data_IF_297638143139
#
_entry.id   IF_297638143139
#
_cell.length_a   1.000
_cell.length_b   1.000
_cell.length_c   1.000
_cell.angle_alpha   90.00
_cell.angle_beta   90.00
_cell.angle_gamma   90.00
#
_symmetry.space_group_name_H-M   'P 1'
#
loop_
_entity.id
_entity.type
_entity.pdbx_description
1 polymer ?
#
# COMPACT_ATOMS: atom_id res chain seq x y z
N UNK A 1 25.48 6.30 -30.93
CA UNK A 1 24.40 7.57 -30.74
C UNK A 1 22.88 7.05 -30.30
N UNK A 2 22.74 6.10 -31.37
CA UNK A 2 21.26 5.22 -31.73
C UNK A 2 20.52 4.49 -30.42
N UNK A 3 21.88 3.47 -30.27
CA UNK A 3 21.32 2.39 -29.00
C UNK A 3 21.34 3.34 -27.87
N UNK A 4 21.69 4.42 -27.26
CA UNK A 4 21.61 5.37 -26.12
C UNK A 4 20.02 5.83 -25.69
N UNK A 5 19.63 6.14 -27.06
CA UNK A 5 17.92 6.42 -26.84
C UNK A 5 16.82 5.35 -26.70
N UNK A 6 17.48 4.21 -26.88
CA UNK A 6 16.29 2.73 -26.92
C UNK A 6 16.56 2.45 -25.80
N UNK A 7 18.03 2.61 -25.16
CA UNK A 7 18.12 2.29 -23.18
C UNK A 7 17.57 3.48 -22.71
N UNK A 8 17.52 4.76 -23.09
CA UNK A 8 16.36 5.91 -22.12
C UNK A 8 15.25 5.76 -22.35
N UNK A 9 15.05 5.28 -23.68
CA UNK A 9 13.27 5.27 -23.27
C UNK A 9 13.22 4.07 -22.60
N UNK A 10 13.90 2.88 -22.68
CA UNK A 10 13.28 1.39 -21.90
C UNK A 10 13.76 1.85 -20.15
N UNK A 11 14.47 2.59 -20.18
CA UNK A 11 14.61 2.97 -18.38
C UNK A 11 13.25 4.10 -18.04
N UNK A 12 13.00 4.86 -18.83
CA UNK A 12 11.70 5.58 -18.35
C UNK A 12 10.43 4.67 -18.48
N UNK A 13 10.26 3.53 -19.40
CA UNK A 13 8.87 2.87 -18.80
C UNK A 13 9.37 2.11 -17.98
N UNK A 14 10.83 1.36 -17.56
CA UNK A 14 10.59 0.54 -16.08
C UNK A 14 10.46 1.86 -14.66
N UNK A 15 10.39 2.77 -14.75
CA UNK A 15 9.90 3.64 -13.82
C UNK A 15 8.95 3.68 -13.99
N UNK A 16 7.87 4.25 -14.71
CA UNK A 16 6.38 4.25 -14.42
C UNK A 16 5.96 3.02 -13.81
N UNK A 17 5.89 1.74 -14.34
CA UNK A 17 5.66 0.28 -13.20
C UNK A 17 5.73 0.59 -11.96
N UNK A 18 6.54 1.59 -11.40
CA UNK A 18 6.87 1.45 -9.96
C UNK A 18 5.77 2.16 -9.04
N UNK A 19 5.10 3.41 -9.67
CA UNK A 19 4.00 4.64 -9.70
C UNK A 19 2.77 4.20 -10.03
N UNK A 20 2.26 3.15 -10.64
CA UNK A 20 1.20 2.59 -10.64
C UNK A 20 -0.21 1.74 -9.86
N UNK A 21 1.25 1.89 -8.55
CA UNK A 21 0.58 0.73 -7.21
C UNK A 21 0.67 1.79 -6.12
N UNK A 22 0.39 2.32 -5.74
CA UNK A 22 0.66 2.99 -4.54
C UNK A 22 0.10 2.35 -3.54
N UNK A 23 0.33 2.10 -2.57
CA UNK A 23 -0.08 1.06 -1.45
C UNK A 23 -1.06 -0.36 -1.67
N UNK A 24 -1.22 -0.63 -2.82
CA UNK A 24 -2.07 -1.47 -3.08
C UNK A 24 -1.79 -3.04 -2.26
N UNK A 25 -0.18 -3.38 -2.39
CA UNK A 25 0.31 -4.58 -1.39
C UNK A 25 -0.21 -4.49 -0.31
N UNK A 26 0.20 -3.39 0.72
CA UNK A 26 -0.32 -3.00 2.14
C UNK A 26 -1.80 -3.24 2.12
N UNK A 27 -2.26 -3.10 1.21
CA UNK A 27 -3.80 -3.23 1.36
C UNK A 27 -4.02 -4.35 1.41
N UNK A 28 -3.88 -4.84 0.59
CA UNK A 28 -3.60 -6.92 0.28
C UNK A 28 -3.39 -7.52 1.54
N UNK A 29 -1.95 -6.95 2.03
CA UNK A 29 -1.67 -7.77 3.08
C UNK A 29 -2.10 -7.64 4.65
N UNK A 30 -3.24 -6.43 4.40
CA UNK A 30 -3.62 -6.06 5.75
C UNK A 30 -5.22 -7.17 5.49
N UNK A 31 -5.59 -6.99 4.28
CA UNK A 31 -6.47 -8.10 3.80
C UNK A 31 -6.49 -9.66 4.23
N UNK A 32 -5.12 -9.95 3.93
CA UNK A 32 -4.99 -11.35 4.05
C UNK A 32 -4.87 -11.92 5.53
N UNK A 33 -4.35 -10.87 6.19
CA UNK A 33 -4.12 -10.89 7.75
C UNK A 33 -5.94 -10.77 8.27
N UNK A 34 -6.55 -9.87 8.01
CA UNK A 34 -7.68 -9.88 9.05
C UNK A 34 -8.85 -11.18 8.40
N UNK A 35 -8.41 -11.78 7.38
CA UNK A 35 -9.03 -12.93 7.13
C UNK A 35 -8.47 -13.93 8.15
N UNK A 36 -6.84 -14.15 7.93
CA UNK A 36 -6.26 -14.98 9.29
C UNK A 36 -6.15 -15.12 10.44
N UNK A 37 -6.27 -13.68 11.00
CA UNK A 37 -6.03 -13.35 12.13
C UNK A 37 -6.88 -13.62 13.17
N UNK A 38 -7.12 -14.57 14.31
CA UNK A 38 -8.23 -14.44 15.21
C UNK A 38 -8.22 -13.01 16.43
N UNK A 39 -8.69 -12.04 16.01
CA UNK A 39 -8.63 -10.42 17.26
C UNK A 39 -10.56 -10.34 17.74
N UNK A 40 -10.17 -9.56 18.45
CA UNK A 40 -11.69 -9.08 18.69
C UNK A 40 -11.57 -8.23 18.03
N UNK A 41 -13.81 -8.17 17.89
CA UNK A 41 -14.45 -7.45 17.21
C UNK A 41 -14.29 -5.98 17.03
N UNK A 42 -13.82 -5.40 18.18
CA UNK A 42 -13.15 -3.84 18.39
C UNK A 42 -11.59 -3.47 17.97
N UNK A 43 -10.93 -4.53 17.69
CA UNK A 43 -9.42 -4.71 17.62
C UNK A 43 -9.77 -4.70 16.11
N UNK A 44 -10.92 -5.57 15.54
CA UNK A 44 -10.91 -5.58 13.87
C UNK A 44 -11.86 -4.83 13.32
N UNK A 45 -12.68 -3.94 14.12
CA UNK A 45 -13.34 -2.53 13.81
C UNK A 45 -12.25 -1.41 13.54
N UNK A 46 -11.24 -1.58 14.23
CA UNK A 46 -10.37 -0.23 14.06
C UNK A 46 -9.63 -0.58 12.93
N UNK A 47 -9.18 -1.85 12.32
CA UNK A 47 -7.98 -1.93 11.41
C UNK A 47 -8.84 -1.98 10.07
N UNK A 48 -9.91 -1.95 10.49
CA UNK A 48 -11.21 -1.83 9.00
C UNK A 48 -11.05 -0.23 9.04
N UNK A 49 -10.75 0.26 9.86
CA UNK A 49 -11.05 1.88 9.84
C UNK A 49 -9.54 2.86 9.25
N UNK A 50 -8.64 1.74 10.14
CA UNK A 50 -7.31 2.09 9.26
C UNK A 50 -7.11 1.89 7.88
N UNK A 51 -7.49 0.61 7.38
CA UNK A 51 -7.49 0.53 6.07
C UNK A 51 -8.19 1.08 5.13
N UNK A 52 -9.29 1.54 5.20
CA UNK A 52 -10.33 2.88 5.12
C UNK A 52 -9.31 4.05 4.91
N UNK A 53 -8.88 4.71 6.36
CA UNK A 53 -7.75 5.96 5.91
C UNK A 53 -6.85 5.91 4.50
N UNK A 54 -6.45 4.42 4.96
CA UNK A 54 -4.97 3.96 4.30
C UNK A 54 -5.22 4.15 2.00
N UNK A 55 -6.49 3.70 2.27
CA UNK A 55 -7.24 3.59 0.71
C UNK A 55 -7.59 5.09 0.63
N UNK A 56 -8.46 5.44 1.32
CA UNK A 56 -8.69 7.07 1.14
C UNK A 56 -7.61 8.18 0.88
N UNK A 57 -6.29 7.81 0.91
CA UNK A 57 -5.43 8.91 1.18
C UNK A 57 -4.34 8.27 0.15
N UNK A 58 -4.22 6.89 -0.07
CA UNK A 58 -2.75 6.42 -0.83
C UNK A 58 -2.18 7.43 -1.92
N UNK A 59 -3.39 8.40 -2.66
CA UNK A 59 -2.70 8.95 -3.59
C UNK A 59 -3.18 10.40 -3.11
N UNK A 60 -3.40 10.88 -1.87
CA UNK A 60 -3.78 12.28 -1.28
C UNK A 60 -2.67 13.09 -0.37
N UNK A 61 -2.30 11.68 0.58
CA UNK A 61 -1.89 11.71 1.64
C UNK A 61 -0.80 10.48 2.19
N UNK A 62 0.30 10.59 1.48
CA UNK A 62 1.02 9.39 2.09
C UNK A 62 2.02 9.39 3.29
N UNK A 63 1.98 10.01 3.68
CA UNK A 63 2.06 9.63 4.77
C UNK A 63 0.89 9.23 6.18
N UNK A 64 0.02 9.87 5.85
CA UNK A 64 -1.43 9.49 7.02
C UNK A 64 -1.73 8.35 6.27
N UNK A 65 -1.73 7.49 4.79
CA UNK A 65 -1.66 6.51 4.55
C UNK A 65 -0.36 5.14 5.03
N UNK A 66 0.81 5.60 5.36
CA UNK A 66 1.89 5.02 5.81
C UNK A 66 1.50 4.63 7.34
N UNK A 67 1.83 5.68 7.76
CA UNK A 67 1.35 5.55 9.48
C UNK A 67 -0.19 4.65 9.75
N UNK A 68 -0.91 5.28 8.37
CA UNK A 68 -2.35 4.23 8.99
C UNK A 68 -1.99 2.46 8.50
N UNK A 69 -1.74 2.20 7.58
CA UNK A 69 -0.80 0.66 7.54
C UNK A 69 -0.41 0.28 8.82
N UNK A 70 1.15 1.28 8.78
CA UNK A 70 2.03 0.42 10.36
C UNK A 70 0.98 0.17 11.43
N UNK A 71 0.11 1.36 12.13
CA UNK A 71 -0.79 1.30 12.81
C UNK A 71 -1.77 -0.15 12.75
N UNK A 72 -2.37 -0.47 11.50
CA UNK A 72 -3.09 -1.61 11.45
C UNK A 72 -2.12 -3.07 11.43
N UNK A 73 -1.08 -2.76 10.92
CA UNK A 73 -0.20 -4.18 11.07
C UNK A 73 0.66 -4.48 12.51
N UNK A 74 0.54 -3.16 13.34
CA UNK A 74 0.87 -3.29 14.86
C UNK A 74 -0.31 -3.89 15.79
N UNK A 75 -1.59 -3.82 15.47
CA UNK A 75 -2.79 -4.44 15.52
C UNK A 75 -2.72 -6.16 15.35
N UNK A 76 -2.44 -6.02 13.88
CA UNK A 76 -2.47 -7.62 13.23
C UNK A 76 -1.06 -8.78 13.88
N UNK A 77 -0.12 -7.98 14.26
CA UNK A 77 0.91 -8.68 14.67
C UNK A 77 0.88 -8.88 15.78
#
# INVERSE_FOLDING_TARGET
MKNYILAVITLVFFSSNLFAGCMKGEIKQIDAKLENTSISEDKKNEVIKLRKLLVDNEHKNSELAFQSYEKAMSILN
#
